data_IF_974618362262
#
_entry.id   IF_974618362262
#
_cell.length_a   1.000
_cell.length_b   1.000
_cell.length_c   1.000
_cell.angle_alpha   90.00
_cell.angle_beta   90.00
_cell.angle_gamma   90.00
#
_symmetry.space_group_name_H-M   'P 1'
#
loop_
_entity.id
_entity.type
_entity.pdbx_description
1 polymer ?
#
# COMPACT_ATOMS: atom_id res chain seq x y z
N UNK A 1 7.36 16.83 -0.15
CA UNK A 1 6.01 16.91 0.88
C UNK A 1 6.00 16.15 1.67
N UNK A 2 6.92 15.12 2.07
CA UNK A 2 6.66 14.50 3.62
C UNK A 2 6.47 15.50 4.54
N UNK A 3 7.34 16.84 4.27
CA UNK A 3 7.68 17.42 5.50
C UNK A 3 5.89 18.53 5.50
N UNK A 4 5.18 18.32 4.71
CA UNK A 4 3.75 19.20 4.70
C UNK A 4 2.92 18.04 5.25
N UNK A 5 2.84 16.95 5.31
CA UNK A 5 1.86 16.03 6.15
C UNK A 5 2.19 16.01 7.34
N UNK A 6 3.75 15.83 7.81
CA UNK A 6 4.22 15.84 9.22
C UNK A 6 3.73 17.62 9.78
N UNK A 7 3.98 18.83 9.06
CA UNK A 7 3.01 20.06 9.49
C UNK A 7 1.71 20.23 9.31
N UNK A 8 0.63 19.75 8.55
CA UNK A 8 -1.04 19.44 8.77
C UNK A 8 -1.05 18.49 9.69
N UNK A 9 0.02 18.03 10.48
CA UNK A 9 -0.87 16.96 11.43
C UNK A 9 -1.62 16.06 11.24
N UNK A 10 -1.20 15.28 9.69
CA UNK A 10 -1.83 14.31 9.48
C UNK A 10 -1.32 12.82 10.18
N UNK A 11 -0.31 13.10 10.00
CA UNK A 11 0.65 11.94 10.84
C UNK A 11 0.11 11.58 11.85
N UNK A 12 -0.13 12.39 12.79
CA UNK A 12 -0.60 12.57 14.32
C UNK A 12 -2.35 11.99 14.29
N UNK A 13 -2.82 12.38 13.28
CA UNK A 13 -4.75 12.41 12.85
C UNK A 13 -4.60 10.69 12.83
N UNK A 14 -4.14 10.56 11.44
CA UNK A 14 -3.90 9.03 10.88
C UNK A 14 -3.50 8.02 11.79
N UNK A 15 -2.49 7.99 12.56
CA UNK A 15 -1.74 6.95 14.05
C UNK A 15 -2.47 6.95 15.06
N UNK A 16 -3.08 7.80 15.48
CA UNK A 16 -4.32 7.94 16.62
C UNK A 16 -5.64 7.64 15.67
N UNK A 17 -6.48 7.49 14.66
CA UNK A 17 -7.34 7.13 14.14
C UNK A 17 -7.04 5.30 14.56
N UNK A 18 -5.65 5.14 13.09
CA UNK A 18 -5.44 3.68 13.41
C UNK A 18 -5.04 3.04 14.46
N UNK A 19 -4.84 3.54 15.64
CA UNK A 19 -4.35 2.64 17.14
C UNK A 19 -5.53 2.73 17.47
N UNK A 20 -6.47 3.36 17.31
CA UNK A 20 -7.68 2.96 18.03
C UNK A 20 -8.63 1.98 17.38
N UNK A 21 -8.41 1.89 15.74
CA UNK A 21 -9.53 1.04 15.16
C UNK A 21 -8.62 -0.58 15.27
N UNK A 22 -6.93 -0.05 15.32
CA UNK A 22 -6.18 -1.25 15.67
C UNK A 22 -6.04 -2.10 17.09
N UNK A 23 -6.83 -1.66 18.17
CA UNK A 23 -6.67 -2.00 19.25
C UNK A 23 -7.41 -3.47 19.31
N UNK A 24 -6.90 -4.48 20.22
CA UNK A 24 -6.58 -6.14 19.85
C UNK A 24 -6.61 -6.53 18.73
N UNK A 25 -6.02 -6.17 18.21
CA UNK A 25 -5.56 -6.72 16.89
C UNK A 25 -4.15 -7.24 17.06
N UNK A 26 -3.85 -9.41 16.39
CA UNK A 26 -2.59 -9.51 16.94
C UNK A 26 -1.61 -8.66 16.01
N UNK A 27 -0.36 -8.70 16.44
CA UNK A 27 0.80 -8.14 15.34
C UNK A 27 0.86 -8.06 13.83
N UNK A 28 0.53 -9.62 13.81
CA UNK A 28 0.06 -10.05 12.29
C UNK A 28 -1.22 -9.54 11.59
N UNK A 29 -1.86 -9.34 12.24
CA UNK A 29 -3.31 -9.08 11.56
C UNK A 29 -2.83 -7.29 11.49
N UNK A 30 -2.23 -6.74 12.27
CA UNK A 30 -1.57 -5.26 12.00
C UNK A 30 -1.09 -5.49 11.19
N UNK A 31 0.05 -5.77 10.17
CA UNK A 31 0.26 -5.92 9.47
C UNK A 31 0.12 -6.13 8.23
N UNK A 32 -0.67 -7.01 8.26
CA UNK A 32 -2.26 -7.07 6.93
C UNK A 32 -2.96 -5.86 6.63
N UNK A 33 -3.60 -5.46 7.86
CA UNK A 33 -4.04 -4.19 7.41
C UNK A 33 -3.61 -3.17 7.51
N UNK A 34 -2.31 -2.36 7.89
CA UNK A 34 -1.25 -1.33 7.47
C UNK A 34 -0.78 -1.50 5.80
N UNK A 35 -0.71 -2.74 5.31
CA UNK A 35 -0.49 -3.12 3.86
C UNK A 35 -1.45 -2.64 2.93
N UNK A 36 -2.77 -3.07 3.06
CA UNK A 36 -4.05 -3.12 2.20
C UNK A 36 -4.36 -1.85 2.60
N UNK A 37 -3.96 -0.61 3.75
CA UNK A 37 -4.52 -0.11 3.45
C UNK A 37 -3.40 1.07 2.95
N UNK A 38 -2.25 1.02 2.58
CA UNK A 38 -1.06 1.50 1.91
C UNK A 38 -1.47 1.42 0.13
N UNK A 39 -1.83 0.13 0.11
CA UNK A 39 -1.72 -0.46 -1.10
C UNK A 39 -2.99 0.08 -2.19
N UNK A 40 -4.18 0.41 -1.46
CA UNK A 40 -5.51 0.49 -1.84
C UNK A 40 -5.41 2.07 -1.68
N UNK A 41 -4.91 3.24 -0.71
CA UNK A 41 -4.73 4.24 -1.13
C UNK A 41 -4.26 4.61 -2.09
N UNK A 42 -3.62 3.93 -3.02
CA UNK A 42 -2.80 4.60 -4.49
C UNK A 42 -3.72 5.12 -5.56
N UNK A 43 -5.02 4.49 -5.30
CA UNK A 43 -6.55 4.92 -6.09
C UNK A 43 -6.53 6.57 -6.09
N UNK A 44 -5.96 7.09 -4.47
CA UNK A 44 -6.28 8.56 -4.71
C UNK A 44 -4.75 8.80 -4.84
N UNK A 45 -3.88 8.19 -5.54
CA UNK A 45 -2.50 9.12 -6.48
C UNK A 45 -2.41 8.93 -7.39
N UNK A 46 -2.20 10.03 -8.40
CA UNK A 46 -1.98 10.00 -9.69
C UNK A 46 -0.51 9.43 -10.03
N UNK A 47 0.28 8.75 -8.84
CA UNK A 47 2.35 8.32 -8.95
C UNK A 47 2.42 7.77 -7.80
N UNK A 48 3.09 6.70 -8.54
CA UNK A 48 3.57 5.41 -6.97
C UNK A 48 4.64 6.33 -6.44
N UNK A 49 5.50 7.10 -7.18
CA UNK A 49 6.41 8.11 -6.24
C UNK A 49 5.99 8.76 -5.28
N UNK A 50 4.53 9.56 -5.71
CA UNK A 50 4.02 11.02 -4.99
C UNK A 50 3.57 9.99 -3.83
N UNK A 51 2.62 8.54 -4.05
CA UNK A 51 2.20 7.84 -2.73
C UNK A 51 3.29 7.51 -1.94
N UNK A 52 4.17 6.84 -2.32
CA UNK A 52 5.25 6.30 -1.61
C UNK A 52 5.84 7.05 -0.72
N UNK A 53 6.25 8.42 -1.54
CA UNK A 53 7.22 9.79 -0.79
C UNK A 53 6.32 10.30 0.68
N UNK A 54 4.68 10.45 0.41
CA UNK A 54 3.75 10.56 1.34
C UNK A 54 3.28 9.27 2.52
N UNK A 55 2.70 8.09 1.88
CA UNK A 55 2.52 7.43 2.80
C UNK A 55 3.21 6.65 3.60
N UNK A 56 4.34 5.93 3.10
CA UNK A 56 5.56 5.15 3.48
C UNK A 56 5.66 5.20 5.09
N UNK A 57 6.82 6.82 4.90
CA UNK A 57 6.70 7.12 6.48
C UNK A 57 5.87 6.79 7.63
N UNK A 58 4.19 7.75 7.02
CA UNK A 58 3.39 7.17 7.75
C UNK A 58 3.07 6.17 8.35
N UNK A 59 3.27 4.87 7.31
CA UNK A 59 2.47 3.56 7.66
C UNK A 59 3.61 3.42 8.55
N UNK A 60 4.92 3.15 8.70
CA UNK A 60 6.31 2.85 9.26
C UNK A 60 6.17 3.62 10.68
N UNK A 61 6.16 4.78 10.84
CA UNK A 61 5.69 5.17 12.02
C UNK A 61 4.40 4.55 12.86
N UNK A 62 3.45 4.28 12.38
CA UNK A 62 2.34 3.57 12.93
C UNK A 62 2.85 2.08 13.25
N UNK A 63 3.51 1.47 12.46
CA UNK A 63 3.32 0.46 12.70
C UNK A 63 4.83 -0.08 13.96
N UNK A 64 5.50 1.05 14.08
CA UNK A 64 6.52 1.02 14.97
C UNK A 64 6.20 1.30 16.34
N UNK A 65 4.96 2.22 16.72
CA UNK A 65 4.13 2.61 17.78
C UNK A 65 3.52 1.25 18.32
N UNK A 66 3.08 0.16 17.45
CA UNK A 66 2.11 -1.26 17.45
C UNK A 66 3.04 -2.10 18.16
N UNK A 67 3.32 -2.34 19.26
CA UNK A 67 3.66 -2.93 20.60
C UNK A 67 4.38 -4.59 19.53
N UNK A 68 5.07 -5.40 19.34
CA UNK A 68 5.11 -6.68 18.84
C UNK A 68 5.22 -6.79 17.45
N UNK A 69 4.90 -5.91 16.60
CA UNK A 69 5.04 -5.71 14.88
C UNK A 69 6.08 -5.99 14.26
N UNK A 70 5.98 -7.12 13.57
CA UNK A 70 6.93 -7.81 13.10
C UNK A 70 7.95 -6.58 11.62
N UNK A 71 8.78 -5.50 12.21
CA UNK A 71 8.74 -4.25 11.69
C UNK A 71 9.79 -4.63 10.29
N UNK A 72 10.53 -5.39 9.87
CA UNK A 72 11.25 -6.38 8.55
C UNK A 72 10.13 -6.37 8.00
N UNK A 73 9.18 -7.56 8.01
CA UNK A 73 7.98 -8.02 7.47
C UNK A 73 7.19 -6.66 6.66
N UNK A 74 7.05 -6.15 7.50
CA UNK A 74 5.79 -4.81 7.17
C UNK A 74 6.87 -3.95 6.34
N UNK A 75 8.04 -3.79 6.66
CA UNK A 75 9.25 -3.21 5.63
C UNK A 75 8.98 -3.46 4.29
N UNK A 76 9.20 -4.50 3.95
CA UNK A 76 9.39 -5.65 3.03
C UNK A 76 7.73 -6.00 1.83
N UNK A 77 7.13 -5.87 2.44
CA UNK A 77 5.39 -6.36 2.03
C UNK A 77 4.92 -5.13 1.52
N UNK A 78 5.17 -3.73 2.07
CA UNK A 78 5.30 -2.66 1.88
C UNK A 78 6.27 -2.27 0.31
N UNK A 79 6.97 -2.27 0.43
CA UNK A 79 8.07 -2.25 -0.66
C UNK A 79 7.57 -2.98 -1.87
N UNK A 80 7.73 -4.10 -1.34
CA UNK A 80 6.69 -5.00 -2.65
C UNK A 80 5.43 -4.59 -3.04
N UNK A 81 4.19 -4.16 -2.49
CA UNK A 81 3.19 -3.86 -2.84
C UNK A 81 3.39 -2.58 -3.43
N UNK A 82 4.33 -1.84 -4.03
CA UNK A 82 4.60 -0.58 -4.54
C UNK A 82 4.59 -1.00 -6.04
N UNK A 83 5.22 -2.58 -6.20
CA UNK A 83 5.75 -2.72 -8.00
C UNK A 83 4.09 -3.40 -8.06
N UNK A 84 3.03 -3.79 -7.19
CA UNK A 84 2.15 -4.41 -7.56
C UNK A 84 1.31 -3.30 -7.99
N UNK A 85 0.76 -2.27 -7.01
CA UNK A 85 0.31 -0.96 -7.12
C UNK A 85 -0.06 -0.45 -8.54
N UNK A 86 1.35 -0.73 -9.26
CA UNK A 86 1.37 -0.59 -10.76
C UNK A 86 0.01 -0.26 -11.90
N UNK A 87 -0.39 -1.49 -11.56
CA UNK A 87 -1.34 -2.11 -12.44
C UNK A 87 -2.89 -1.62 -12.41
N UNK A 88 -3.24 -0.64 -11.02
CA UNK A 88 -4.43 -0.47 -10.09
C UNK A 88 -5.19 0.28 -11.19
N UNK A 89 -4.32 1.54 -11.36
CA UNK A 89 -5.08 2.83 -12.11
C UNK A 89 -4.01 3.14 -13.45
N UNK A 90 -4.83 3.58 -14.53
CA UNK A 90 -3.93 4.00 -15.78
C UNK A 90 -2.70 4.82 -15.47
N UNK A 91 -2.91 5.79 -14.79
CA UNK A 91 -2.04 6.85 -13.80
C UNK A 91 -0.87 6.20 -12.75
N UNK A 92 -1.23 5.16 -12.52
CA UNK A 92 -0.11 4.57 -11.42
C UNK A 92 1.32 4.46 -12.52
N UNK A 93 1.54 4.63 -13.42
CA UNK A 93 2.96 4.57 -13.97
C UNK A 93 2.80 5.56 -15.32
N UNK A 94 4.17 6.02 -15.53
CA UNK A 94 4.47 6.78 -16.93
C UNK A 94 3.94 5.48 -18.37
N UNK A 95 4.12 4.54 -17.84
CA UNK A 95 3.58 3.27 -19.09
C UNK A 95 2.37 3.09 -19.13
N UNK A 96 1.66 2.89 -18.01
CA UNK A 96 0.15 3.33 -17.65
C UNK A 96 -0.48 3.98 -18.86
N UNK A 97 0.09 5.47 -18.00
CA UNK A 97 -0.86 6.66 -18.84
C UNK A 97 -0.43 6.60 -20.48
N UNK A 98 0.82 6.02 -20.99
CA UNK A 98 1.14 5.92 -22.95
C UNK A 98 -0.16 5.01 -23.25
N UNK A 99 -0.18 3.64 -22.33
CA UNK A 99 -1.20 2.58 -22.61
C UNK A 99 -2.72 2.80 -23.11
N UNK A 100 -2.74 3.20 -21.85
CA UNK A 100 -4.23 3.79 -21.94
C UNK A 100 -4.70 5.07 -22.74
N UNK A 101 -3.80 6.16 -23.03
CA UNK A 101 -3.96 7.03 -23.96
C UNK A 101 -3.65 6.45 -25.77
N UNK A 102 -3.37 5.54 -25.67
CA UNK A 102 -3.16 5.02 -27.61
C UNK A 102 -4.94 4.65 -27.88
N UNK A 103 -5.36 4.47 -26.64
CA UNK A 103 -7.25 3.99 -26.79
C UNK A 103 -7.30 2.46 -27.39
N UNK A 104 -6.30 1.91 -27.30
CA UNK A 104 -6.63 0.55 -27.42
C UNK A 104 -7.24 -0.35 -26.30
N UNK A 105 -7.06 -0.06 -25.22
CA UNK A 105 -7.59 -0.65 -24.08
C UNK A 105 -8.82 0.27 -23.42
N UNK A 106 -10.07 0.05 -23.71
CA UNK A 106 -11.30 1.20 -22.82
C UNK A 106 -11.06 1.01 -21.73
N UNK A 107 -11.67 2.06 -21.14
CA UNK A 107 -11.39 2.60 -19.58
C UNK A 107 -12.04 1.37 -18.73
N UNK A 108 -13.22 1.48 -19.11
CA UNK A 108 -14.12 0.25 -18.33
C UNK A 108 -13.10 -0.65 -18.17
N UNK A 109 -12.24 -1.95 -19.36
CA UNK A 109 -11.20 -2.71 -19.08
C UNK A 109 -10.33 -2.93 -18.35
N UNK A 110 -9.96 -1.32 -18.45
CA UNK A 110 -8.65 -1.43 -17.52
C UNK A 110 -8.95 -1.34 -16.00
N UNK A 111 -9.67 -0.22 -15.67
CA UNK A 111 -10.57 -0.59 -14.30
C UNK A 111 -10.96 -1.66 -13.76
N UNK A 112 -11.29 -2.95 -14.37
CA UNK A 112 -12.05 -3.73 -14.42
C UNK A 112 -10.98 -5.27 -14.51
N UNK A 113 -10.14 -4.71 -15.11
CA UNK A 113 -8.84 -5.58 -15.15
C UNK A 113 -7.72 -5.22 -13.77
N UNK A 114 -7.63 -4.08 -13.97
CA UNK A 114 -6.71 -3.69 -12.80
C UNK A 114 -7.20 -4.31 -11.16
N UNK A 115 -8.52 -3.85 -10.53
CA UNK A 115 -8.79 -4.06 -9.83
C UNK A 115 -9.26 -5.71 -9.63
N UNK A 116 -8.87 -6.60 -10.72
CA UNK A 116 -9.73 -8.08 -10.56
C UNK A 116 -7.66 -8.34 -10.27
N UNK A 117 -7.01 -7.82 -11.29
CA UNK A 117 -5.04 -7.78 -10.99
C UNK A 117 -4.45 -7.98 -9.57
N UNK A 118 -4.99 -6.47 -9.59
CA UNK A 118 -4.85 -6.21 -7.96
C UNK A 118 -5.18 -6.73 -7.08
N UNK A 119 -6.13 -7.32 -6.46
CA UNK A 119 -6.82 -8.44 -5.62
C UNK A 119 -5.98 -9.65 -6.29
N UNK A 120 -6.00 -10.07 -6.85
CA UNK A 120 -4.80 -11.48 -7.44
C UNK A 120 -3.69 -11.22 -6.60
N UNK A 121 -2.91 -10.29 -7.06
CA UNK A 121 -1.19 -10.12 -6.86
C UNK A 121 -1.15 -9.86 -5.38
N UNK A 122 -2.26 -8.67 -4.87
CA UNK A 122 -2.35 -8.17 -3.27
C UNK A 122 -2.79 -9.31 -2.47
N UNK A 123 -3.24 -10.30 -2.88
CA UNK A 123 -3.58 -12.01 -2.24
C UNK A 123 -2.69 -12.44 -1.98
N UNK A 124 -1.61 -12.83 -3.53
CA UNK A 124 -0.66 -13.63 -3.82
C UNK A 124 0.68 -13.60 -2.86
N UNK A 125 0.78 -11.93 -2.80
CA UNK A 125 1.67 -11.22 -1.76
C UNK A 125 1.43 -11.96 -0.70
N UNK A 126 0.11 -11.76 0.37
CA UNK A 126 0.13 -11.97 1.48
C UNK A 126 -0.07 -13.54 2.02
N UNK A 127 -0.91 -14.03 1.25
CA UNK A 127 -1.19 -15.77 1.37
C UNK A 127 0.03 -16.39 1.16
N UNK A 128 1.10 -16.11 0.42
CA UNK A 128 1.99 -16.85 -0.36
C UNK A 128 3.40 -16.64 -0.41
N UNK A 129 3.51 -15.04 -0.68
CA UNK A 129 5.08 -14.25 -0.17
C UNK A 129 5.54 -14.00 1.12
N UNK A 130 4.57 -13.59 1.80
CA UNK A 130 4.76 -13.47 3.44
C UNK A 130 5.00 -15.33 4.17
N UNK A 131 3.88 -15.74 3.95
CA UNK A 131 4.35 -16.89 4.51
C UNK A 131 5.27 -17.35 4.12
N UNK A 132 5.90 -17.19 2.69
CA UNK A 132 7.78 -18.27 2.26
C UNK A 132 8.74 -17.30 3.03
N UNK A 133 8.03 -15.66 3.19
CA UNK A 133 9.43 -14.71 3.49
C UNK A 133 9.84 -15.12 4.80
N UNK A 134 8.74 -14.83 6.22
CA UNK A 134 8.73 -15.62 7.21
C UNK A 134 9.14 -17.13 7.35
N UNK A 135 9.44 -18.06 6.53
CA UNK A 135 9.76 -19.28 6.37
C UNK A 135 11.67 -18.90 6.64
N UNK A 136 12.36 -17.80 6.09
CA UNK A 136 13.62 -17.63 6.16
C UNK A 136 13.89 -16.82 6.76
N UNK A 137 13.43 -15.94 7.86
CA UNK A 137 13.43 -15.31 8.70
C UNK A 137 13.51 -15.91 10.08
#
# INVERSE_FOLDING_TARGET
>A
MANGLTRSGFIDWFANTMSTHLEGFSPNATVIVLVLVFYFAHYLFASLSAHTATMLPVILAVGKGIPGVPMEHLCILLVLSIGIMGCLTPYATGPGVIIYGCGYVKSKDYWRLGAIFGVIYISLLLLVGWPILALWS
#
